data_IF_453582433121
#
_entry.id   IF_453582433121
#
_cell.length_a   1.000
_cell.length_b   1.000
_cell.length_c   1.000
_cell.angle_alpha   90.00
_cell.angle_beta   90.00
_cell.angle_gamma   90.00
#
_symmetry.space_group_name_H-M   'P 1'
#
loop_
_entity.id
_entity.type
_entity.pdbx_description
1 polymer ?
#
# COMPACT_ATOMS: atom_id res chain seq x y z
N UNK A 1 -7.70 -18.91 2.04
CA UNK A 1 -8.30 -17.64 2.10
C UNK A 1 -9.66 -18.78 2.38
N UNK A 2 -10.40 -18.42 3.94
CA UNK A 2 -11.71 -18.50 4.31
C UNK A 2 -13.20 -18.14 3.46
N UNK A 3 -14.00 -18.39 3.22
CA UNK A 3 -15.34 -17.47 3.32
C UNK A 3 -15.83 -16.78 4.58
N UNK A 4 -15.62 -18.02 5.59
CA UNK A 4 -15.72 -17.37 6.93
C UNK A 4 -15.27 -16.34 7.15
N UNK A 5 -13.97 -15.74 6.98
CA UNK A 5 -13.32 -14.59 7.19
C UNK A 5 -13.94 -13.55 6.09
N UNK A 6 -14.15 -13.85 5.32
CA UNK A 6 -14.57 -12.68 4.37
C UNK A 6 -16.37 -12.47 4.97
N UNK A 7 -17.14 -13.57 5.11
CA UNK A 7 -18.34 -13.02 6.20
C UNK A 7 -18.09 -12.78 7.11
N UNK A 8 -17.24 -12.74 8.08
CA UNK A 8 -17.20 -12.23 9.40
C UNK A 8 -17.12 -10.70 8.95
N UNK A 9 -15.89 -10.06 8.28
CA UNK A 9 -15.52 -8.92 7.71
C UNK A 9 -17.18 -8.71 7.31
N UNK A 10 -17.41 -8.67 6.40
CA UNK A 10 -18.54 -8.40 6.14
C UNK A 10 -19.92 -8.10 6.93
N UNK A 11 -19.72 -8.41 8.34
CA UNK A 11 -20.71 -8.53 8.98
C UNK A 11 -20.19 -7.66 10.33
N UNK A 12 -19.03 -6.89 10.20
CA UNK A 12 -18.56 -6.10 11.54
C UNK A 12 -19.63 -4.60 11.39
N UNK A 13 -19.45 -4.46 12.52
CA UNK A 13 -19.74 -2.67 12.51
C UNK A 13 -18.61 -1.96 11.41
N UNK A 14 -19.21 -0.73 10.80
CA UNK A 14 -18.55 -0.01 9.89
C UNK A 14 -17.54 0.10 11.07
N UNK A 15 -17.59 0.92 11.79
CA UNK A 15 -16.69 1.80 12.81
C UNK A 15 -15.11 0.82 12.88
N UNK A 16 -15.53 -0.73 13.29
CA UNK A 16 -14.83 -1.73 13.49
C UNK A 16 -13.87 -2.34 12.03
N UNK A 17 -14.65 -1.97 11.23
CA UNK A 17 -14.19 -2.41 10.04
C UNK A 17 -13.11 -1.25 9.18
N UNK A 18 -13.65 0.16 9.48
CA UNK A 18 -12.49 1.14 8.90
C UNK A 18 -11.50 0.91 10.01
N UNK A 19 -11.96 0.77 11.23
CA UNK A 19 -10.58 0.31 11.94
C UNK A 19 -9.38 -0.50 11.68
N UNK A 20 -9.84 -1.97 11.00
CA UNK A 20 -8.94 -3.00 10.82
C UNK A 20 -8.82 -2.46 9.39
N UNK A 21 -8.91 -1.78 8.32
CA UNK A 21 -8.37 -1.36 7.04
C UNK A 21 -7.54 -0.34 7.08
N UNK A 22 -7.33 0.25 8.18
CA UNK A 22 -7.02 1.75 8.44
C UNK A 22 -5.30 0.98 8.81
N UNK A 23 -5.69 -0.12 9.45
CA UNK A 23 -4.36 -0.97 10.05
C UNK A 23 -3.55 -1.52 8.42
N UNK A 24 -4.23 -1.93 7.59
CA UNK A 24 -3.87 -2.09 5.98
C UNK A 24 -3.19 -1.05 5.36
N UNK A 25 -3.78 0.14 5.32
CA UNK A 25 -3.51 1.26 4.96
C UNK A 25 -3.89 2.42 5.74
N UNK A 26 -3.07 3.59 5.61
CA UNK A 26 -3.10 4.76 6.71
C UNK A 26 -4.14 5.57 5.73
N UNK A 27 -4.50 5.49 4.39
CA UNK A 27 -5.46 6.46 4.41
C UNK A 27 -6.70 6.52 4.79
N UNK A 28 -7.34 7.29 4.86
CA UNK A 28 -8.68 7.32 5.57
C UNK A 28 -9.38 7.30 4.26
N UNK A 29 -9.71 8.31 3.55
CA UNK A 29 -10.12 8.17 2.35
C UNK A 29 -10.35 6.30 1.90
N UNK A 30 -9.37 5.92 1.79
CA UNK A 30 -9.31 4.43 1.10
C UNK A 30 -10.10 3.27 2.12
N UNK A 31 -9.74 3.74 3.38
CA UNK A 31 -10.57 2.49 4.44
C UNK A 31 -12.13 3.22 4.63
N UNK A 32 -12.17 4.46 4.54
CA UNK A 32 -14.16 4.71 4.39
C UNK A 32 -14.32 3.76 3.08
N UNK A 33 -14.25 4.19 1.96
CA UNK A 33 -14.64 3.79 1.02
C UNK A 33 -14.81 2.22 0.88
N UNK A 34 -13.57 1.35 1.49
CA UNK A 34 -13.59 -0.16 1.62
C UNK A 34 -14.75 -0.82 3.02
N UNK A 35 -14.86 0.14 3.97
CA UNK A 35 -15.55 -0.23 4.70
C UNK A 35 -17.28 -0.14 4.28
N UNK A 36 -17.75 0.80 3.32
CA UNK A 36 -18.60 1.17 2.93
C UNK A 36 -19.12 0.56 2.21
N UNK A 37 -17.84 -0.24 1.22
CA UNK A 37 -18.25 -0.88 -0.37
C UNK A 37 -18.65 -1.88 0.24
N UNK A 38 -18.87 -2.74 1.80
CA UNK A 38 -19.46 -4.09 1.71
C UNK A 38 -20.85 -3.99 1.93
N UNK A 39 -21.45 -5.52 1.77
CA UNK A 39 -20.82 -6.96 1.65
C UNK A 39 -19.86 -7.18 0.50
N UNK A 40 -18.88 -7.37 0.30
CA UNK A 40 -18.05 -7.97 -0.59
C UNK A 40 -18.24 -9.62 -1.14
N UNK A 41 -18.61 -9.79 -2.59
CA UNK A 41 -19.24 -11.15 -3.04
C UNK A 41 -18.00 -12.48 -3.17
N UNK A 42 -16.74 -12.00 -2.45
CA UNK A 42 -15.70 -12.37 -2.63
C UNK A 42 -14.42 -11.98 -2.41
N UNK A 43 -12.89 -12.59 -1.97
CA UNK A 43 -11.71 -11.36 -1.53
C UNK A 43 -11.41 -11.06 -3.23
N UNK A 44 -11.83 -11.69 -4.25
CA UNK A 44 -11.14 -10.61 -5.27
C UNK A 44 -11.82 -9.65 -5.55
N UNK A 45 -13.33 -9.83 -5.23
CA UNK A 45 -14.40 -8.44 -5.54
C UNK A 45 -13.89 -7.38 -4.64
N UNK A 46 -13.73 -7.19 -3.26
CA UNK A 46 -13.15 -6.87 -2.12
C UNK A 46 -11.69 -6.00 -3.03
N UNK A 47 -10.67 -7.38 -3.44
CA UNK A 47 -9.44 -6.53 -4.20
C UNK A 47 -9.58 -5.21 -5.28
N UNK A 48 -10.43 -5.97 -5.99
CA UNK A 48 -10.96 -5.30 -7.63
C UNK A 48 -11.44 -3.77 -6.87
N UNK A 49 -11.97 -3.56 -6.12
CA UNK A 49 -12.66 -2.53 -5.20
C UNK A 49 -11.60 -1.60 -4.45
N UNK A 50 -10.49 -2.25 -4.04
CA UNK A 50 -9.46 -1.84 -3.36
C UNK A 50 -8.48 -1.03 -4.57
N UNK A 51 -8.25 -1.61 -5.68
CA UNK A 51 -7.53 -1.03 -6.72
C UNK A 51 -8.25 -0.10 -7.57
N UNK A 52 -9.43 0.07 -7.38
CA UNK A 52 -10.08 1.04 -7.93
C UNK A 52 -10.44 2.49 -7.19
N UNK A 53 -9.95 2.11 -6.11
CA UNK A 53 -10.42 3.28 -4.97
C UNK A 53 -9.27 4.29 -5.34
N UNK A 54 -7.67 3.36 -4.69
CA UNK A 54 -6.46 3.90 -5.08
C UNK A 54 -6.46 4.17 -6.02
N UNK A 55 -6.63 3.54 -7.34
CA UNK A 55 -6.93 4.77 -9.18
C UNK A 55 -7.58 5.81 -8.69
N UNK A 56 -7.99 6.21 -7.57
CA UNK A 56 -8.68 7.72 -7.91
C UNK A 56 -8.34 8.40 -6.58
N UNK A 57 -7.70 7.94 -5.97
CA UNK A 57 -7.00 8.79 -4.54
C UNK A 57 -6.81 10.22 -4.89
N UNK A 58 -6.61 11.04 -4.20
CA UNK A 58 -5.95 12.56 -5.01
C UNK A 58 -4.31 12.35 -4.10
N UNK A 59 -3.55 12.98 -4.41
CA UNK A 59 -2.38 13.04 -4.03
C UNK A 59 -1.76 13.14 -2.29
N UNK A 60 -2.91 14.06 -1.91
CA UNK A 60 -2.76 14.16 -0.05
C UNK A 60 -3.42 12.66 0.34
N UNK A 61 -4.30 12.09 -0.38
CA UNK A 61 -4.71 11.13 -0.10
C UNK A 61 -3.72 9.39 0.20
N UNK A 62 -2.91 9.70 -1.25
CA UNK A 62 -1.89 8.94 -1.48
C UNK A 62 -0.83 9.34 -0.64
N UNK A 63 -0.44 10.66 0.15
CA UNK A 63 0.84 11.04 0.53
C UNK A 63 0.04 10.21 2.21
N UNK A 64 -0.89 10.54 2.98
CA UNK A 64 -1.43 9.99 4.00
C UNK A 64 -1.14 8.43 4.12
N UNK A 65 -1.38 7.60 3.25
CA UNK A 65 -1.31 6.03 2.75
C UNK A 65 0.62 6.27 3.13
N UNK A 66 1.42 6.61 2.30
CA UNK A 66 2.82 6.48 2.16
C UNK A 66 3.76 6.94 3.65
N UNK A 67 2.75 8.03 4.41
CA UNK A 67 3.22 8.12 5.91
C UNK A 67 3.12 7.39 6.81
N UNK A 68 2.21 6.31 6.61
CA UNK A 68 2.14 4.83 7.66
C UNK A 68 2.79 3.98 7.11
N UNK A 69 3.39 3.96 6.04
CA UNK A 69 4.34 2.81 5.56
C UNK A 69 6.15 3.05 6.29
N UNK A 70 6.27 2.73 7.24
CA UNK A 70 7.24 3.15 7.78
C UNK A 70 9.09 2.43 7.08
N UNK A 71 8.30 1.25 6.27
CA UNK A 71 9.16 -0.22 6.32
C UNK A 71 10.44 0.37 5.35
N UNK A 72 10.13 1.81 4.51
CA UNK A 72 10.87 1.87 3.76
C UNK A 72 12.29 2.75 4.34
N UNK A 73 11.96 3.61 5.20
CA UNK A 73 12.43 4.35 6.24
C UNK A 73 13.63 2.75 6.88
N UNK A 74 12.73 2.64 7.63
CA UNK A 74 13.76 1.48 8.33
C UNK A 74 14.30 0.54 7.24
N UNK A 75 13.77 0.05 6.15
CA UNK A 75 15.00 -0.52 5.38
C UNK A 75 16.26 0.25 5.15
N UNK A 76 16.03 1.42 4.64
CA UNK A 76 17.40 2.95 4.88
C UNK A 76 18.21 3.15 6.09
N UNK A 77 17.61 2.87 7.42
CA UNK A 77 18.26 2.60 7.60
C UNK A 77 19.27 1.34 8.37
N UNK A 78 18.80 -0.06 7.89
CA UNK A 78 18.79 -0.99 7.92
C UNK A 78 19.95 -1.21 6.57
N UNK A 79 20.25 -1.03 5.54
CA UNK A 79 21.03 -0.60 4.51
C UNK A 79 21.60 -0.08 4.64
N UNK A 80 23.16 -0.87 3.72
CA UNK A 80 24.17 -0.13 3.95
C UNK A 80 24.57 0.20 2.25
N UNK A 81 25.64 0.76 2.25
CA UNK A 81 26.06 1.00 0.56
C UNK A 81 25.27 1.91 -0.07
N UNK A 82 25.44 1.38 -1.33
CA UNK A 82 24.47 2.45 -2.48
C UNK A 82 22.92 2.44 -2.58
N UNK A 83 22.38 1.26 -1.85
CA UNK A 83 20.75 1.06 -1.78
C UNK A 83 20.73 2.11 -0.55
N UNK A 84 21.35 2.58 0.64
CA UNK A 84 20.45 3.21 1.18
C UNK A 84 20.94 4.65 0.46
N UNK A 85 22.11 5.10 -0.10
CA UNK A 85 21.90 6.42 -0.43
C UNK A 85 20.94 7.08 -1.75
N UNK A 86 20.64 5.72 -2.27
CA UNK A 86 19.77 5.82 -3.39
C UNK A 86 18.31 6.15 -2.65
N UNK A 87 18.13 5.51 -1.92
CA UNK A 87 16.63 5.54 -0.72
C UNK A 87 16.72 7.36 0.04
N UNK A 88 17.71 7.73 0.23
CA UNK A 88 17.72 9.32 0.64
C UNK A 88 17.70 10.01 -0.35
N UNK A 89 18.33 9.87 -1.54
CA UNK A 89 18.60 10.82 -3.00
C UNK A 89 16.45 10.68 -3.33
N UNK A 90 16.37 9.52 -2.87
CA UNK A 90 14.65 9.44 -3.61
C UNK A 90 13.96 10.28 -2.90
N UNK A 91 13.90 10.52 -1.25
CA UNK A 91 13.16 10.77 -0.19
C UNK A 91 13.47 12.32 -0.53
N UNK A 92 14.55 12.87 -0.87
CA UNK A 92 15.15 14.47 -0.76
C UNK A 92 14.75 14.67 -2.08
N UNK A 93 14.45 13.97 -3.28
CA UNK A 93 14.07 14.31 -4.48
C UNK A 93 12.49 14.40 -4.52
N UNK A 94 11.59 13.81 -3.72
CA UNK A 94 10.20 13.14 -4.23
C UNK A 94 9.76 14.01 -2.91
N UNK A 95 10.21 14.01 -2.16
CA UNK A 95 9.67 14.44 -0.34
C UNK A 95 8.85 13.50 0.28
N UNK A 96 8.73 12.33 -0.05
CA UNK A 96 8.31 10.94 0.89
C UNK A 96 8.77 9.76 0.50
N UNK A 97 8.32 9.32 1.73
CA UNK A 97 9.19 7.20 1.39
C UNK A 97 9.04 7.06 0.08
N UNK A 98 10.29 5.97 -0.54
CA UNK A 98 9.91 5.32 -1.71
C UNK A 98 8.97 3.89 -1.21
N UNK A 99 7.87 3.33 -1.94
CA UNK A 99 7.09 2.88 -2.28
C UNK A 99 7.44 1.29 -2.38
N UNK A 100 7.20 0.27 -3.01
CA UNK A 100 7.68 -0.99 -3.81
C UNK A 100 7.22 -2.35 -3.00
N UNK A 101 6.14 -3.11 -3.93
CA UNK A 101 5.53 -4.39 -3.12
C UNK A 101 7.46 -4.99 -3.55
N UNK A 102 8.19 -5.17 -2.94
CA UNK A 102 9.63 -5.90 -2.89
C UNK A 102 9.93 -7.16 -2.58
N UNK A 103 8.98 -7.88 -1.70
CA UNK A 103 8.85 -9.35 -1.02
C UNK A 103 10.06 -10.08 -2.00
N UNK A 104 9.49 -9.90 -2.71
CA UNK A 104 10.43 -10.74 -3.57
C UNK A 104 11.82 -10.56 -4.46
N UNK A 105 12.38 -9.14 -4.49
CA UNK A 105 13.27 -8.61 -5.54
C UNK A 105 14.93 -8.67 -4.33
N UNK A 106 15.75 -9.02 -5.20
CA UNK A 106 17.28 -8.72 -4.69
C UNK A 106 17.69 -7.92 -4.53
N UNK A 107 18.27 -7.59 -3.31
CA UNK A 107 18.99 -5.79 -3.26
C UNK A 107 19.69 -4.96 -4.54
N UNK A 108 20.15 -5.88 -5.40
CA UNK A 108 20.67 -5.38 -6.95
C UNK A 108 19.61 -5.17 -7.99
N UNK A 109 18.43 -6.07 -7.54
CA UNK A 109 17.05 -5.56 -8.33
C UNK A 109 16.31 -4.36 -7.97
N UNK A 110 16.38 -4.29 -6.65
CA UNK A 110 15.53 -2.90 -5.71
C UNK A 110 16.21 -1.64 -6.03
N UNK A 111 18.20 -1.92 -6.19
CA UNK A 111 18.20 -0.88 -6.52
C UNK A 111 18.54 -0.47 -8.01
N UNK A 112 18.49 -1.36 -8.83
CA UNK A 112 18.42 -1.17 -10.69
C UNK A 112 16.74 -0.64 -10.30
N UNK A 113 15.62 -0.48 -9.80
CA UNK A 113 14.10 -0.49 -10.03
C UNK A 113 14.34 1.15 -9.24
N UNK A 114 14.77 1.29 -8.15
CA UNK A 114 14.62 2.36 -7.36
C UNK A 114 15.83 4.20 -8.02
N UNK A 115 16.41 3.46 -8.52
CA UNK A 115 17.21 3.86 -9.78
C UNK A 115 16.65 4.53 -10.78
N UNK A 116 15.52 4.02 -11.51
CA UNK A 116 14.75 3.42 -12.28
C UNK A 116 13.73 5.07 -12.33
N UNK A 117 13.25 4.47 -10.88
CA UNK A 117 11.98 5.72 -10.52
C UNK A 117 12.60 6.83 -10.03
N UNK A 118 13.69 7.33 -9.66
CA UNK A 118 14.52 8.34 -9.29
C UNK A 118 14.85 9.22 -10.87
N UNK A 119 14.58 8.38 -11.47
CA UNK A 119 14.54 9.41 -13.19
C UNK A 119 12.85 9.72 -13.65
N UNK A 120 12.20 9.26 -13.12
CA UNK A 120 10.45 9.79 -12.99
C UNK A 120 10.33 11.08 -12.87
N UNK A 121 9.79 11.85 -13.69
CA UNK A 121 8.92 13.44 -13.49
C UNK A 121 7.78 13.09 -12.06
N UNK A 122 7.53 13.72 -11.20
CA UNK A 122 6.64 13.36 -9.97
C UNK A 122 5.31 12.98 -10.53
N UNK A 123 4.55 13.08 -11.51
CA UNK A 123 3.59 12.83 -12.05
C UNK A 123 3.75 11.72 -12.33
N UNK A 124 4.70 10.76 -13.54
CA UNK A 124 5.16 9.38 -13.46
C UNK A 124 5.17 8.46 -12.33
N UNK A 125 5.85 8.97 -11.70
CA UNK A 125 6.33 8.23 -10.17
C UNK A 125 4.56 8.06 -9.73
N UNK A 126 3.95 9.18 -8.87
CA UNK A 126 2.60 8.97 -8.67
C UNK A 126 1.95 7.59 -9.12
N UNK A 127 2.03 7.70 -10.46
CA UNK A 127 1.17 6.31 -11.26
C UNK A 127 2.24 5.16 -10.78
N UNK A 128 3.44 5.10 -10.57
CA UNK A 128 3.75 4.25 -10.18
C UNK A 128 3.48 3.52 -8.53
N UNK A 129 4.04 4.69 -7.95
CA UNK A 129 2.86 4.62 -6.56
C UNK A 129 1.28 3.69 -6.12
N UNK A 130 0.83 4.32 -6.95
CA UNK A 130 -0.68 3.93 -7.08
C UNK A 130 -0.56 2.75 -7.15
N UNK A 131 0.34 1.89 -8.33
CA UNK A 131 0.35 0.51 -8.30
C UNK A 131 0.73 -0.42 -7.50
N UNK A 132 1.75 0.41 -7.12
CA UNK A 132 2.56 -0.28 -5.68
C UNK A 132 1.42 -0.59 -5.01
N UNK A 133 0.53 0.41 -4.38
CA UNK A 133 0.14 0.80 -3.77
C UNK A 133 -1.35 -0.66 -3.83
N UNK A 134 -1.81 -0.55 -5.05
CA UNK A 134 -2.62 -1.65 -5.35
C UNK A 134 -2.51 -2.75 -4.53
N UNK A 135 -0.67 -3.53 -4.99
CA UNK A 135 -0.63 -4.51 -4.72
C UNK A 135 -0.29 -4.61 -3.65
N UNK A 136 -0.11 -3.70 -2.78
CA UNK A 136 0.74 -4.00 -1.35
C UNK A 136 -1.13 -4.39 -0.41
N UNK A 137 -2.06 -3.13 -0.82
CA UNK A 137 -3.21 -3.26 -0.31
C UNK A 137 -3.84 -4.53 -0.55
N UNK A 138 -3.92 -4.93 -1.57
CA UNK A 138 -4.09 -6.43 -2.08
C UNK A 138 -3.78 -7.59 -1.06
N UNK A 139 -2.82 -7.53 -0.73
CA UNK A 139 -1.75 -8.40 -0.18
C UNK A 139 -2.09 -8.16 1.14
N UNK A 140 -2.39 -7.36 1.76
CA UNK A 140 -2.69 -6.71 3.15
C UNK A 140 -4.34 -7.01 3.20
N UNK A 141 -5.10 -6.95 2.56
CA UNK A 141 -6.27 -7.32 2.05
C UNK A 141 -6.90 -8.83 2.23
N UNK A 142 -5.93 -9.61 1.69
CA UNK A 142 -5.90 -10.59 1.36
C UNK A 142 -5.57 -11.32 3.16
N UNK A 143 -4.56 -11.05 3.55
CA UNK A 143 -4.22 -11.42 5.16
C UNK A 143 -5.04 -10.61 6.31
N UNK A 144 -5.90 -9.88 6.39
CA UNK A 144 -7.00 -9.26 6.60
C UNK A 144 -8.02 -10.18 6.40
N UNK A 145 -7.89 -11.10 5.31
CA UNK A 145 -9.74 -11.31 5.40
C UNK A 145 -9.50 -12.98 5.75
N UNK A 146 -8.39 -13.44 5.76
CA UNK A 146 -7.74 -14.71 6.09
C UNK A 146 -7.41 -14.68 7.37
N UNK A 147 -7.40 -13.73 8.43
CA UNK A 147 -6.90 -13.67 10.00
C UNK A 147 -8.60 -13.27 10.52
N UNK A 148 -9.30 -12.49 9.91
CA UNK A 148 -10.45 -12.16 10.88
C UNK A 148 -10.73 -12.81 11.68
N UNK A 149 -11.09 -12.40 13.59
CA UNK A 149 -11.61 -13.14 14.11
C UNK A 149 -13.16 -13.34 14.13
#
# INVERSE_FOLDING_TARGET
MSAEGLARFNALPLAVARELLLGCCSSLAWAERMASGRPYSSARDAARQSSAIVARLSVPDLQAALAGHDGCSQRAAQAAGELADALREYEQRFGHVYLAATSVQSGTQQLATLRTRLRNRREAEWRVIRTELQKINAARLQELLASSP
#
